data_IF_847167076079
#
_entry.id   IF_847167076079
#
_cell.length_a   1.000
_cell.length_b   1.000
_cell.length_c   1.000
_cell.angle_alpha   90.00
_cell.angle_beta   90.00
_cell.angle_gamma   90.00
#
_symmetry.space_group_name_H-M   'P 1'
#
loop_
_entity.id
_entity.type
_entity.pdbx_description
1 polymer ?
#
# COMPACT_ATOMS: atom_id res chain seq x y z
N UNK A 1 4.00 20.93 15.02
CA UNK A 1 3.35 21.49 13.60
C UNK A 1 2.48 19.48 13.93
N UNK A 2 1.21 20.48 13.41
CA UNK A 2 -0.14 19.00 13.38
C UNK A 2 -0.44 18.33 12.52
N UNK A 3 0.11 17.16 12.19
CA UNK A 3 -0.17 16.77 10.81
C UNK A 3 -1.88 16.80 10.67
N UNK A 4 -2.10 16.89 9.34
CA UNK A 4 -3.61 16.72 8.84
C UNK A 4 -3.74 15.40 8.80
N UNK A 5 -4.99 15.07 9.43
CA UNK A 5 -5.16 13.20 9.56
C UNK A 5 -5.73 12.37 8.23
N UNK A 6 -6.56 13.62 7.72
CA UNK A 6 -7.47 13.12 6.38
C UNK A 6 -6.60 12.95 5.25
N UNK A 7 -5.32 14.38 5.15
CA UNK A 7 -4.56 14.55 4.45
C UNK A 7 -3.97 13.34 4.18
N UNK A 8 -3.06 13.01 6.05
CA UNK A 8 -1.85 12.08 5.53
C UNK A 8 -2.33 10.61 5.48
N UNK A 9 -3.52 10.45 5.70
CA UNK A 9 -4.67 9.11 5.29
C UNK A 9 -4.84 8.97 4.26
N UNK A 10 -4.86 9.77 3.20
CA UNK A 10 -5.08 9.64 1.67
C UNK A 10 -3.87 10.10 0.96
N UNK A 11 -3.19 10.39 1.24
CA UNK A 11 -1.58 10.49 0.94
C UNK A 11 -0.78 9.33 0.78
N UNK A 12 -0.64 8.83 1.94
CA UNK A 12 -0.26 7.42 2.14
C UNK A 12 -1.40 6.25 1.41
N UNK A 13 -2.22 6.35 1.57
CA UNK A 13 -3.56 4.93 0.59
C UNK A 13 -2.81 5.68 -0.47
N UNK A 14 -2.93 6.71 -1.51
CA UNK A 14 -3.03 6.79 -2.89
C UNK A 14 -1.27 6.21 -2.89
N UNK A 15 -0.32 6.82 -2.58
CA UNK A 15 0.91 6.63 -2.46
C UNK A 15 1.31 4.85 -2.04
N UNK A 16 1.00 4.36 -1.56
CA UNK A 16 1.37 2.63 -0.89
C UNK A 16 0.43 2.17 -2.45
N UNK A 17 -1.28 2.69 -2.92
CA UNK A 17 -2.14 2.10 -3.82
C UNK A 17 -0.40 1.82 -5.12
N UNK A 18 -0.34 3.87 -5.56
CA UNK A 18 0.36 3.41 -6.56
C UNK A 18 1.50 2.62 -6.98
N UNK A 19 2.31 2.59 -5.91
CA UNK A 19 3.59 1.77 -5.29
C UNK A 19 3.08 0.14 -5.89
N UNK A 20 2.30 -0.15 -5.30
CA UNK A 20 1.77 -1.70 -5.76
C UNK A 20 1.14 -1.65 -7.38
N UNK A 21 0.60 -0.91 -7.50
CA UNK A 21 0.00 -0.74 -9.07
C UNK A 21 1.19 -0.99 -9.70
N UNK A 22 2.42 -0.02 -9.89
CA UNK A 22 3.51 0.10 -10.48
C UNK A 22 4.00 -1.49 -10.25
N UNK A 23 4.19 -1.57 -9.25
CA UNK A 23 5.22 -2.88 -8.92
C UNK A 23 4.37 -4.16 -9.73
N UNK A 24 3.44 -4.54 -9.43
CA UNK A 24 2.64 -5.41 -10.17
C UNK A 24 2.15 -5.54 -11.65
N UNK A 25 1.88 -4.04 -12.08
CA UNK A 25 1.84 -4.09 -13.62
C UNK A 25 3.58 -4.34 -14.56
N UNK A 26 4.27 -3.44 -13.19
CA UNK A 26 5.98 -3.97 -13.83
C UNK A 26 6.23 -5.50 -14.25
N UNK A 27 5.44 -6.40 -12.97
CA UNK A 27 6.16 -7.79 -12.74
C UNK A 27 5.40 -8.65 -14.02
N UNK A 28 4.05 -7.60 -14.46
CA UNK A 28 3.66 -8.28 -15.55
C UNK A 28 4.26 -8.23 -17.11
N UNK A 29 5.10 -7.36 -16.97
CA UNK A 29 5.80 -7.04 -18.07
C UNK A 29 7.29 -7.69 -18.01
N UNK A 30 7.71 -7.60 -16.66
CA UNK A 30 9.16 -8.09 -16.88
C UNK A 30 8.64 -9.54 -16.08
N UNK A 31 8.96 -11.11 -15.56
CA UNK A 31 8.59 -11.61 -15.15
C UNK A 31 9.22 -11.63 -13.30
N UNK A 32 10.53 -11.08 -13.91
CA UNK A 32 11.46 -11.24 -12.47
C UNK A 32 11.54 -10.16 -11.45
N UNK A 33 10.60 -9.21 -12.20
CA UNK A 33 10.84 -7.70 -11.63
C UNK A 33 9.68 -7.62 -10.11
N UNK A 34 10.46 -7.27 -9.24
CA UNK A 34 10.03 -7.34 -7.51
C UNK A 34 8.68 -8.19 -6.95
N UNK A 35 9.60 -9.74 -7.31
CA UNK A 35 8.82 -10.56 -7.36
C UNK A 35 8.75 -11.10 -5.52
N UNK A 36 9.91 -11.07 -4.67
CA UNK A 36 10.30 -10.97 -3.35
C UNK A 36 9.50 -9.86 -2.66
N UNK A 37 9.14 -8.83 -2.94
CA UNK A 37 7.98 -7.86 -2.68
C UNK A 37 6.48 -8.44 -2.68
N UNK A 38 6.56 -8.53 -4.05
CA UNK A 38 5.23 -9.20 -4.13
C UNK A 38 4.42 -10.67 -3.40
N UNK A 39 5.63 -11.60 -3.43
CA UNK A 39 5.57 -13.07 -2.00
C UNK A 39 5.28 -12.26 -0.86
N UNK A 40 5.75 -11.02 -0.43
CA UNK A 40 5.79 -10.80 0.60
C UNK A 40 4.26 -10.34 0.75
N UNK A 41 4.03 -9.53 -0.12
CA UNK A 41 2.58 -8.58 0.11
C UNK A 41 1.25 -10.26 0.27
N UNK A 42 1.97 -11.21 -0.77
CA UNK A 42 0.50 -12.43 -0.78
C UNK A 42 0.74 -13.01 0.40
N UNK A 43 2.02 -13.01 1.66
CA UNK A 43 1.50 -13.21 2.80
C UNK A 43 1.06 -12.57 3.75
N UNK A 44 0.32 -11.52 3.67
CA UNK A 44 -0.64 -10.13 4.06
C UNK A 44 -2.07 -10.10 3.62
N UNK A 45 -1.58 -9.79 2.29
CA UNK A 45 -3.23 -9.89 1.57
C UNK A 45 -3.71 -10.83 1.07
N UNK A 46 -5.23 -11.14 1.69
CA UNK A 46 -5.76 -12.60 1.86
C UNK A 46 -6.68 -12.17 0.20
N UNK A 47 -6.67 -13.02 -0.15
CA UNK A 47 -6.68 -13.44 -1.70
C UNK A 47 -5.63 -12.95 -2.85
N UNK A 48 -4.68 -12.09 -2.67
CA UNK A 48 -3.96 -11.86 -3.17
C UNK A 48 -2.41 -12.78 -3.19
N UNK A 49 -2.63 -13.74 -4.35
CA UNK A 49 -1.69 -14.70 -4.73
C UNK A 49 0.16 -14.30 -5.34
N UNK A 50 0.28 -12.81 -5.69
CA UNK A 50 1.16 -12.72 -6.46
C UNK A 50 1.20 -13.60 -7.86
N UNK A 51 0.40 -13.93 -8.23
CA UNK A 51 0.48 -14.69 -9.66
C UNK A 51 -0.05 -13.39 -10.86
N UNK A 52 0.45 -13.74 -11.98
CA UNK A 52 0.50 -12.32 -13.01
C UNK A 52 -0.27 -12.65 -14.17
N UNK A 53 -1.62 -11.89 -12.70
CA UNK A 53 -2.79 -11.72 -13.68
C UNK A 53 -3.46 -10.31 -13.51
N UNK A 54 -4.17 -9.98 -14.19
CA UNK A 54 -5.03 -8.10 -14.01
C UNK A 54 -5.88 -8.17 -12.85
N UNK A 55 -6.17 -9.28 -12.71
CA UNK A 55 -7.08 -9.23 -11.36
C UNK A 55 -6.44 -9.01 -9.89
N UNK A 56 -4.85 -9.88 -9.72
CA UNK A 56 -3.92 -9.40 -8.72
C UNK A 56 -3.56 -8.41 -8.70
N UNK A 57 -3.29 -7.38 -9.77
CA UNK A 57 -3.21 -6.17 -10.03
C UNK A 57 -3.85 -5.15 -9.05
N UNK A 58 -5.11 -5.89 -9.52
CA UNK A 58 -6.17 -4.61 -8.86
C UNK A 58 -6.44 -5.07 -7.45
N UNK A 59 -6.61 -6.45 -6.99
CA UNK A 59 -6.63 -7.00 -5.60
C UNK A 59 -5.50 -6.32 -4.99
N UNK A 60 -4.08 -6.62 -5.34
CA UNK A 60 -3.08 -5.74 -4.78
C UNK A 60 -3.44 -4.15 -4.64
N UNK A 61 -3.38 -3.49 -5.28
CA UNK A 61 -3.97 -2.11 -5.33
C UNK A 61 -4.94 -1.75 -4.35
N UNK A 62 -6.05 -2.46 -4.12
CA UNK A 62 -7.38 -1.79 -3.32
C UNK A 62 -6.97 -2.71 -2.00
N UNK A 63 -5.67 -3.75 -1.96
CA UNK A 63 -5.55 -4.01 -0.38
C UNK A 63 -4.62 -3.03 0.31
N UNK A 64 -3.52 -2.37 -0.87
CA UNK A 64 -2.55 -1.41 -0.72
C UNK A 64 -2.93 0.11 -0.46
N UNK A 65 -4.26 0.62 -0.93
CA UNK A 65 -4.89 1.38 -0.90
C UNK A 65 -5.33 2.04 0.55
N UNK A 66 -6.16 0.60 0.86
CA UNK A 66 -6.88 0.51 2.27
C UNK A 66 -5.75 0.38 3.28
N UNK A 67 -4.63 -0.43 3.49
CA UNK A 67 -3.55 -0.47 4.47
C UNK A 67 -2.80 0.93 4.18
N UNK A 68 -2.40 1.10 3.33
CA UNK A 68 -1.52 2.70 3.00
C UNK A 68 -2.53 3.72 3.90
N UNK A 69 -3.38 3.73 3.62
CA UNK A 69 -4.50 5.07 4.03
C UNK A 69 -4.33 4.87 5.94
N UNK A 70 -4.46 3.90 6.10
CA UNK A 70 -4.96 3.01 7.82
C UNK A 70 -3.81 3.46 8.06
N UNK A 71 -2.55 3.24 7.53
CA UNK A 71 -0.97 3.49 7.99
C UNK A 71 -0.61 4.62 8.41
N UNK A 72 -1.01 5.63 7.33
CA UNK A 72 -0.83 6.70 7.48
C UNK A 72 -2.20 7.60 8.33
N UNK A 73 -3.23 7.42 8.31
CA UNK A 73 -4.29 7.84 9.54
C UNK A 73 -3.43 7.45 11.07
N UNK A 74 -2.77 5.97 11.14
CA UNK A 74 -2.55 5.56 12.23
C UNK A 74 -1.34 6.93 12.77
N UNK A 75 -0.45 6.82 11.87
CA UNK A 75 1.06 7.24 12.08
C UNK A 75 0.68 9.06 12.07
N UNK A 76 -0.13 10.02 11.58
CA UNK A 76 -0.98 11.04 11.96
C UNK A 76 -1.09 11.39 12.98
N UNK A 77 -2.25 10.44 13.77
CA UNK A 77 -2.60 10.17 14.97
C UNK A 77 -1.82 10.23 16.03
N UNK A 78 -1.07 9.31 15.54
CA UNK A 78 0.07 8.76 17.10
C UNK A 78 0.77 9.99 16.82
N UNK A 79 1.51 10.39 15.62
CA UNK A 79 2.49 11.68 15.83
C UNK A 79 1.92 13.10 16.59
N UNK A 80 0.55 13.29 16.14
CA UNK A 80 -0.23 14.55 16.77
C UNK A 80 -0.34 14.06 18.64
N UNK A 81 -0.35 13.21 18.87
CA UNK A 81 -0.83 12.49 20.55
C UNK A 81 0.45 12.42 21.05
N UNK A 82 1.89 11.89 20.37
CA UNK A 82 3.20 12.67 21.27
C UNK A 82 3.61 13.81 21.18
N UNK A 83 3.46 14.41 19.83
CA UNK A 83 3.97 15.46 19.32
C UNK A 83 2.89 16.74 20.62
N UNK A 84 2.32 16.82 21.29
CA UNK A 84 1.70 17.87 22.17
C UNK A 84 2.60 17.55 23.44
N UNK A 85 3.42 18.11 23.67
CA UNK A 85 3.92 18.40 24.89
C UNK A 85 3.55 20.01 25.11
#
# INVERSE_FOLDING_TARGET
>A
MKLDVRGLTLAAGILWGACMLVLTLANLIWPTYGVGFLQAMASVYPGYTGERSLVQVVVGTCYALVDGGIAGGVLAWLYNRLARR
#
